data_IF_616249470522
#
_entry.id   IF_616249470522
#
_cell.length_a   1.000
_cell.length_b   1.000
_cell.length_c   1.000
_cell.angle_alpha   90.00
_cell.angle_beta   90.00
_cell.angle_gamma   90.00
#
_symmetry.space_group_name_H-M   'P 1'
#
loop_
_entity.id
_entity.type
_entity.pdbx_description
1 polymer ?
#
# COMPACT_ATOMS: atom_id res chain seq x y z
N UNK A 1 -3.34 22.64 -1.04
CA UNK A 1 -3.35 21.15 -1.34
C UNK A 1 -4.15 20.62 -0.14
N UNK A 2 -4.78 20.10 -0.25
CA UNK A 2 -6.00 18.69 1.04
C UNK A 2 -5.63 17.41 0.22
N UNK A 3 -4.88 17.00 1.30
CA UNK A 3 -4.72 14.91 1.54
C UNK A 3 -5.49 14.89 3.09
N UNK A 4 -6.84 13.85 2.48
CA UNK A 4 -7.69 13.16 3.66
C UNK A 4 -7.09 12.26 3.84
N UNK A 5 -7.17 11.47 5.28
CA UNK A 5 -6.96 10.19 5.58
C UNK A 5 -7.95 9.64 6.36
N UNK A 6 -8.32 8.29 5.47
CA UNK A 6 -9.13 7.43 6.18
C UNK A 6 -9.02 6.44 6.85
N UNK A 7 -9.50 5.96 7.58
CA UNK A 7 -9.07 4.28 7.90
C UNK A 7 -10.93 3.35 7.60
N UNK A 8 -10.83 2.67 6.33
CA UNK A 8 -11.37 2.38 5.93
C UNK A 8 -12.71 3.18 5.32
N UNK A 9 -13.56 3.15 5.37
CA UNK A 9 -14.88 4.66 5.30
C UNK A 9 -14.77 5.67 5.83
N UNK A 10 -14.16 5.66 7.58
CA UNK A 10 -13.92 6.58 8.10
C UNK A 10 -13.02 7.80 8.10
N UNK A 11 -13.56 8.93 8.14
CA UNK A 11 -12.37 10.07 8.30
C UNK A 11 -11.55 10.09 9.89
N UNK A 12 -9.99 9.82 9.12
CA UNK A 12 -9.16 9.73 10.61
C UNK A 12 -8.87 11.77 10.81
N UNK A 13 -8.08 11.69 9.33
CA UNK A 13 -6.93 13.12 10.00
C UNK A 13 -7.25 13.99 8.31
N UNK A 14 -6.83 14.96 8.07
CA UNK A 14 -6.56 15.54 6.68
C UNK A 14 -5.14 16.39 7.03
N UNK A 15 -4.39 16.24 6.17
CA UNK A 15 -3.21 16.82 5.64
C UNK A 15 -3.82 18.40 4.92
N UNK A 16 -3.28 19.50 5.24
CA UNK A 16 -3.46 20.60 4.38
C UNK A 16 -1.57 21.17 4.22
N UNK A 17 -1.42 21.76 2.70
CA UNK A 17 -0.19 22.49 2.25
C UNK A 17 -0.60 23.24 1.93
N UNK A 18 -0.31 24.48 1.80
CA UNK A 18 -0.03 26.22 1.56
C UNK A 18 1.13 25.94 1.31
N UNK A 19 1.15 27.54 0.65
CA UNK A 19 2.60 28.24 0.52
C UNK A 19 3.08 28.62 1.85
N UNK A 20 2.93 28.45 2.95
CA UNK A 20 2.96 29.06 4.22
C UNK A 20 3.19 27.79 5.00
N UNK A 21 2.28 26.65 5.16
CA UNK A 21 2.61 25.69 5.96
C UNK A 21 2.35 24.35 5.74
N UNK A 22 2.98 23.28 6.09
CA UNK A 22 1.98 22.31 5.91
C UNK A 22 1.95 21.72 7.21
N UNK A 23 0.39 21.13 7.38
CA UNK A 23 -0.23 20.90 8.74
C UNK A 23 -0.74 19.44 8.83
N UNK A 24 -1.26 18.36 9.96
CA UNK A 24 -1.84 17.38 10.18
C UNK A 24 -2.78 17.96 10.94
N UNK A 25 -4.51 17.83 10.74
CA UNK A 25 -5.53 17.88 11.92
C UNK A 25 -6.09 16.68 11.56
N UNK A 26 -6.27 16.18 13.00
CA UNK A 26 -7.32 15.26 13.17
C UNK A 26 -8.61 15.68 12.98
N UNK A 27 -9.78 14.49 12.62
CA UNK A 27 -11.06 14.71 12.36
C UNK A 27 -11.74 14.71 14.04
N UNK A 28 -13.01 15.89 13.99
CA UNK A 28 -12.85 15.58 15.17
C UNK A 28 -14.29 14.59 15.94
N UNK A 29 -14.82 13.89 14.75
CA UNK A 29 -15.44 12.57 14.62
C UNK A 29 -14.58 11.35 14.86
N UNK A 30 -13.75 11.38 14.52
CA UNK A 30 -12.39 10.54 14.76
C UNK A 30 -11.96 10.41 16.30
N UNK A 31 -11.72 11.42 16.83
CA UNK A 31 -11.06 11.69 17.57
C UNK A 31 -12.24 11.68 18.99
N UNK A 32 -14.10 11.93 18.53
CA UNK A 32 -14.65 11.13 19.67
C UNK A 32 -14.63 9.62 19.30
N UNK A 33 -14.87 8.78 18.65
CA UNK A 33 -14.67 7.00 18.10
C UNK A 33 -13.98 6.82 19.39
N UNK A 34 -14.48 5.44 19.66
CA UNK A 34 -14.41 4.78 20.61
C UNK A 34 -12.98 3.61 20.66
N UNK A 35 -13.08 3.35 19.27
CA UNK A 35 -11.82 2.19 18.33
C UNK A 35 -10.87 3.86 17.39
N UNK A 36 -10.60 4.87 18.11
CA UNK A 36 -9.92 5.46 17.61
C UNK A 36 -8.65 5.29 17.91
N UNK A 37 -7.37 5.40 16.87
CA UNK A 37 -5.46 5.50 17.35
C UNK A 37 -5.34 6.13 16.41
N UNK A 38 -4.12 6.63 16.82
CA UNK A 38 -3.30 7.91 16.00
C UNK A 38 -2.74 7.27 15.06
N UNK A 39 -2.53 8.19 14.14
CA UNK A 39 -2.08 8.34 12.72
C UNK A 39 -0.52 7.67 12.60
N UNK A 40 0.10 8.02 13.77
CA UNK A 40 1.61 7.67 14.00
C UNK A 40 1.93 8.27 15.77
N UNK A 41 2.80 7.64 15.86
CA UNK A 41 2.83 7.35 17.53
C UNK A 41 3.52 9.11 17.91
N UNK A 42 4.28 9.42 16.65
CA UNK A 42 4.83 11.00 16.73
C UNK A 42 3.64 11.90 17.28
N UNK A 43 2.15 11.75 16.51
CA UNK A 43 1.33 12.48 16.52
C UNK A 43 0.22 11.89 17.86
N UNK A 44 0.55 11.90 18.65
CA UNK A 44 -0.82 11.81 19.42
C UNK A 44 -2.34 12.37 18.95
N UNK A 45 -3.03 11.46 19.10
CA UNK A 45 -5.01 12.16 19.33
C UNK A 45 -4.91 13.31 20.58
N UNK A 46 -4.66 14.87 19.30
CA UNK A 46 -5.43 15.33 19.52
C UNK A 46 -6.15 16.70 19.03
N UNK A 47 -6.49 17.56 19.55
CA UNK A 47 -7.38 18.65 18.62
C UNK A 47 -6.82 19.74 17.60
N UNK A 48 -5.34 19.62 18.43
CA UNK A 48 -4.52 20.65 17.80
C UNK A 48 -3.81 20.02 16.42
N UNK A 49 -3.47 20.82 15.22
CA UNK A 49 -2.85 20.52 14.40
C UNK A 49 -1.37 20.44 15.29
N UNK A 50 -0.97 19.06 13.87
CA UNK A 50 0.71 19.10 13.79
C UNK A 50 1.26 19.70 13.05
N UNK A 51 2.48 20.05 12.87
CA UNK A 51 3.06 21.29 12.25
C UNK A 51 4.08 20.22 11.19
N UNK A 52 4.62 20.98 10.31
CA UNK A 52 5.61 19.94 9.31
C UNK A 52 6.81 19.62 9.52
N UNK A 53 7.29 19.72 10.71
CA UNK A 53 8.40 19.36 11.41
C UNK A 53 8.01 17.75 12.14
N UNK A 54 6.61 17.33 12.21
CA UNK A 54 6.50 16.11 12.42
C UNK A 54 5.60 15.19 10.84
N UNK A 55 5.06 16.06 10.25
CA UNK A 55 4.49 15.34 9.34
C UNK A 55 5.12 15.23 7.92
N UNK A 56 6.17 15.62 7.49
CA UNK A 56 6.79 15.67 6.49
C UNK A 56 7.78 14.39 6.88
N UNK A 57 8.66 14.65 7.85
CA UNK A 57 9.33 13.03 7.84
C UNK A 57 8.25 12.07 7.96
N UNK A 58 7.40 11.93 8.80
CA UNK A 58 6.41 11.15 8.89
C UNK A 58 5.92 10.77 7.51
N UNK A 59 5.50 11.61 6.21
CA UNK A 59 4.91 11.56 5.29
C UNK A 59 6.59 10.62 4.19
N UNK A 60 7.56 11.19 4.58
CA UNK A 60 9.02 10.41 3.64
C UNK A 60 9.11 8.89 4.16
N UNK A 61 8.82 8.90 5.47
CA UNK A 61 8.93 7.41 5.68
C UNK A 61 7.93 6.27 5.15
N UNK A 62 6.49 6.97 4.33
CA UNK A 62 5.45 5.92 3.86
C UNK A 62 5.88 5.33 2.69
N UNK A 63 6.62 6.44 1.80
CA UNK A 63 6.70 5.65 0.16
C UNK A 63 7.92 3.92 0.55
N UNK A 64 7.92 3.24 -0.31
CA UNK A 64 9.27 2.33 -0.38
C UNK A 64 10.47 3.14 0.19
N UNK A 65 12.03 2.72 0.06
CA UNK A 65 12.93 3.57 0.16
C UNK A 65 13.90 2.54 -1.46
N UNK A 66 14.98 3.41 -1.42
CA UNK A 66 16.05 2.75 -2.61
C UNK A 66 15.64 2.61 -3.82
N UNK A 67 16.14 1.28 -4.38
CA UNK A 67 15.35 1.11 -6.46
C UNK A 67 14.03 1.64 -6.24
N UNK A 68 12.87 1.14 -5.66
CA UNK A 68 11.87 0.89 -5.37
C UNK A 68 11.23 2.32 -5.38
N UNK A 69 11.72 2.96 -4.54
CA UNK A 69 11.48 4.78 -4.79
C UNK A 69 12.09 4.89 -5.92
N UNK A 70 12.74 4.76 -6.61
CA UNK A 70 13.42 5.15 -7.74
C UNK A 70 12.86 5.30 -9.00
N UNK A 71 12.06 3.93 -9.02
CA UNK A 71 11.51 3.37 -9.90
C UNK A 71 10.16 4.07 -10.15
N UNK A 72 9.37 4.22 -9.00
CA UNK A 72 8.13 5.15 -8.36
C UNK A 72 8.11 6.90 -8.72
N UNK A 73 9.18 7.02 -9.22
CA UNK A 73 9.51 8.82 -9.00
C UNK A 73 9.74 8.92 -10.08
N UNK A 74 10.49 7.82 -11.01
CA UNK A 74 10.32 7.85 -12.67
C UNK A 74 9.10 7.60 -13.28
N UNK A 75 8.29 6.73 -12.78
CA UNK A 75 7.39 6.39 -13.57
C UNK A 75 5.89 7.48 -13.31
N UNK A 76 5.99 8.33 -12.20
CA UNK A 76 4.82 9.74 -11.72
C UNK A 76 5.49 10.88 -11.94
N UNK A 77 7.19 10.91 -12.55
CA UNK A 77 7.63 12.22 -12.87
C UNK A 77 7.73 13.25 -11.41
N UNK A 78 7.97 12.42 -10.28
CA UNK A 78 8.32 13.56 -9.20
C UNK A 78 9.19 13.58 -8.45
N UNK A 79 9.61 14.36 -7.83
CA UNK A 79 10.81 14.38 -7.20
C UNK A 79 10.80 13.33 -5.89
N UNK A 80 11.74 12.32 -5.79
CA UNK A 80 12.09 11.75 -4.11
C UNK A 80 11.66 12.58 -2.96
N UNK A 81 12.14 13.57 -3.23
CA UNK A 81 12.25 14.83 -1.88
C UNK A 81 10.22 15.39 -1.54
N UNK A 82 8.99 15.27 -2.92
CA UNK A 82 8.41 15.72 -2.95
C UNK A 82 7.17 14.74 -2.31
N UNK A 83 7.36 14.58 -0.78
CA UNK A 83 6.87 13.76 0.26
C UNK A 83 5.25 13.39 -0.05
N UNK A 84 4.66 14.75 -0.03
CA UNK A 84 3.22 15.29 -0.74
C UNK A 84 2.99 15.31 -1.78
N UNK A 85 3.59 15.08 -2.97
CA UNK A 85 3.31 15.12 -4.44
C UNK A 85 3.35 13.27 -4.75
N UNK A 86 4.42 12.69 -3.85
CA UNK A 86 4.13 11.18 -3.92
C UNK A 86 3.29 10.47 -3.30
N UNK A 87 2.93 11.22 -1.87
CA UNK A 87 2.03 10.26 -1.36
C UNK A 87 0.57 11.00 -1.73
N UNK A 88 -0.01 11.96 -2.54
CA UNK A 88 -1.27 12.43 -3.30
C UNK A 88 -1.36 11.54 -4.35
N UNK A 89 -0.37 10.58 -4.86
CA UNK A 89 -0.38 9.79 -5.96
C UNK A 89 -0.59 8.75 -6.03
N UNK A 90 0.28 8.40 -4.69
CA UNK A 90 0.49 6.79 -4.52
C UNK A 90 -0.14 6.11 -2.68
N UNK A 91 -1.06 7.55 -2.24
CA UNK A 91 -1.79 7.53 -0.90
C UNK A 91 -2.93 6.53 -0.54
N UNK A 92 -3.38 5.81 -1.89
CA UNK A 92 -4.51 4.74 -1.64
C UNK A 92 -3.95 3.27 -1.79
N UNK A 93 -2.48 3.68 -1.98
CA UNK A 93 -1.44 2.29 -1.78
C UNK A 93 -0.33 2.39 -0.89
N UNK A 94 -0.37 2.39 -0.19
CA UNK A 94 0.41 2.56 1.17
C UNK A 94 0.41 1.73 2.56
N UNK A 95 1.22 1.17 2.77
CA UNK A 95 1.53 -0.09 4.11
C UNK A 95 0.49 0.72 5.26
N UNK A 96 -0.15 -0.56 5.68
CA UNK A 96 -1.24 -0.51 6.47
C UNK A 96 -2.57 -0.17 6.22
N UNK A 97 -3.12 0.21 7.51
CA UNK A 97 -4.64 0.56 7.33
C UNK A 97 -5.53 1.99 7.02
N UNK A 98 -4.18 3.14 7.17
CA UNK A 98 -4.62 4.06 6.57
C UNK A 98 -4.76 4.21 5.20
N UNK A 99 -5.68 4.93 4.45
CA UNK A 99 -5.54 5.76 2.79
C UNK A 99 -5.25 6.97 2.71
N UNK A 100 -4.65 6.96 2.27
CA UNK A 100 -3.83 9.36 2.10
C UNK A 100 -4.51 9.60 1.21
N UNK A 101 -5.21 9.65 0.25
CA UNK A 101 -5.71 9.93 -1.00
C UNK A 101 -7.02 10.23 -0.47
N UNK A 102 -7.54 11.45 -1.59
CA UNK A 102 -8.99 12.06 -2.26
C UNK A 102 -9.63 10.39 -2.80
N UNK A 103 -10.70 9.97 -1.82
CA UNK A 103 -11.21 8.76 -2.04
C UNK A 103 -12.03 8.85 -3.58
N UNK A 104 -11.52 7.70 -4.40
CA UNK A 104 -11.93 7.96 -5.60
C UNK A 104 -13.30 7.82 -6.17
N UNK A 105 -14.17 8.67 -6.43
CA UNK A 105 -15.30 8.86 -6.76
C UNK A 105 -15.50 8.13 -8.62
N UNK A 106 -15.66 6.75 -8.15
CA UNK A 106 -15.58 6.17 -9.40
C UNK A 106 -14.57 5.05 -10.00
N UNK A 107 -15.91 3.98 -9.57
CA UNK A 107 -15.49 2.00 -9.70
C UNK A 107 -15.64 1.41 -8.60
N UNK A 108 -16.26 0.49 -9.01
CA UNK A 108 -16.39 -0.40 -7.71
C UNK A 108 -14.85 -1.46 -7.47
N UNK A 109 -14.95 -1.64 -5.78
CA UNK A 109 -13.27 -2.04 -5.87
C UNK A 109 -14.06 -3.78 -6.97
N UNK A 110 -12.82 -3.69 -7.20
CA UNK A 110 -12.77 -4.95 -7.98
C UNK A 110 -11.49 -6.14 -7.66
N UNK A 111 -11.48 -7.34 -8.38
CA UNK A 111 -10.69 -7.93 -8.42
C UNK A 111 -10.06 -8.60 -10.13
N UNK A 112 -8.70 -8.14 -10.31
CA UNK A 112 -8.36 -8.73 -11.92
C UNK A 112 -7.88 -10.02 -11.44
N UNK A 113 -8.35 -11.27 -12.49
CA UNK A 113 -7.96 -12.34 -12.58
C UNK A 113 -7.00 -12.83 -13.21
N UNK A 114 -5.71 -13.16 -12.48
CA UNK A 114 -4.52 -13.55 -13.43
C UNK A 114 -4.78 -14.80 -14.07
N UNK A 115 -4.49 -14.37 -15.29
CA UNK A 115 -5.37 -15.69 -16.21
C UNK A 115 -4.51 -17.04 -16.10
N UNK A 116 -3.15 -17.30 -16.14
CA UNK A 116 -2.53 -18.44 -15.66
C UNK A 116 -0.93 -18.22 -15.33
N UNK A 117 -0.09 -18.94 -15.13
CA UNK A 117 1.22 -18.77 -14.63
C UNK A 117 2.09 -18.24 -15.20
N UNK A 118 2.54 -17.70 -16.99
CA UNK A 118 2.81 -17.18 -17.76
C UNK A 118 2.28 -15.51 -16.90
N UNK A 119 1.18 -15.18 -17.35
CA UNK A 119 0.56 -14.18 -16.67
C UNK A 119 0.99 -13.68 -15.30
N UNK A 120 1.47 -14.54 -14.50
CA UNK A 120 1.80 -14.44 -12.84
C UNK A 120 3.58 -13.67 -13.43
N UNK A 121 4.01 -14.95 -14.13
CA UNK A 121 5.58 -14.42 -13.71
C UNK A 121 5.75 -13.00 -14.90
N UNK A 122 5.05 -12.66 -15.80
CA UNK A 122 4.76 -11.27 -16.39
C UNK A 122 4.57 -10.16 -15.22
N UNK A 123 3.68 -10.23 -14.24
CA UNK A 123 3.42 -9.57 -13.16
C UNK A 123 4.42 -9.37 -12.47
N UNK A 124 5.29 -10.61 -11.83
CA UNK A 124 6.43 -10.40 -10.99
C UNK A 124 7.78 -10.26 -11.66
N UNK A 125 8.11 -10.03 -12.94
CA UNK A 125 9.05 -8.73 -13.94
C UNK A 125 9.10 -8.12 -13.83
N UNK A 126 7.36 -7.62 -14.00
CA UNK A 126 6.97 -5.92 -14.12
C UNK A 126 7.19 -5.09 -12.98
N UNK A 127 7.18 -6.22 -11.55
CA UNK A 127 6.81 -5.51 -10.01
C UNK A 127 8.72 -4.49 -10.03
N UNK A 128 9.58 -4.77 -9.83
CA UNK A 128 11.07 -4.27 -9.85
C UNK A 128 10.57 -2.72 -10.70
N UNK A 129 10.57 -2.59 -11.95
CA UNK A 129 10.62 -1.73 -12.59
C UNK A 129 8.80 -0.80 -12.54
N UNK A 130 8.06 -0.97 -11.80
CA UNK A 130 6.54 -1.04 -11.39
C UNK A 130 6.07 -1.58 -10.33
N UNK A 131 6.61 -0.76 -9.18
CA UNK A 131 6.22 -1.01 -7.86
C UNK A 131 4.59 -1.00 -7.55
N UNK A 132 3.97 -1.29 -7.02
CA UNK A 132 2.33 -1.31 -7.16
C UNK A 132 1.73 -1.55 -8.35
N UNK A 133 2.18 -2.11 -9.70
CA UNK A 133 1.85 -1.78 -10.69
C UNK A 133 1.16 -0.53 -11.41
N UNK A 134 1.87 0.57 -10.71
CA UNK A 134 1.79 2.07 -11.30
C UNK A 134 1.69 2.00 -12.39
N UNK A 135 0.23 2.46 -12.81
CA UNK A 135 -0.26 3.01 -14.32
C UNK A 135 -0.96 2.10 -14.96
N UNK A 136 -1.07 0.66 -13.97
CA UNK A 136 -2.40 0.18 -14.56
C UNK A 136 -3.95 0.31 -13.85
N UNK A 137 -4.85 0.04 -13.87
CA UNK A 137 -5.89 0.44 -12.93
C UNK A 137 -5.84 -0.33 -11.75
N UNK A 138 -5.65 0.12 -10.63
CA UNK A 138 -5.88 0.11 -9.62
C UNK A 138 -4.57 -1.14 -8.76
N UNK A 139 -3.42 -0.85 -8.55
CA UNK A 139 -2.84 -2.10 -7.55
C UNK A 139 -2.64 -1.46 -6.41
N UNK A 140 -3.92 -1.78 -5.25
CA UNK A 140 -3.42 -1.04 -3.67
C UNK A 140 -2.29 -2.35 -2.90
N UNK A 141 -1.42 -2.13 -2.82
CA UNK A 141 -0.90 -2.24 -1.40
C UNK A 141 0.43 -1.99 -0.92
N UNK A 142 1.17 -1.06 -0.90
CA UNK A 142 2.59 -1.35 -0.34
C UNK A 142 2.55 -2.36 0.85
N UNK A 143 3.54 -3.31 0.81
CA UNK A 143 4.56 -3.79 1.96
C UNK A 143 5.56 -3.44 2.26
N UNK A 144 5.85 -2.82 3.35
CA UNK A 144 7.65 -2.38 3.33
C UNK A 144 8.44 -3.40 3.49
N UNK A 145 9.31 -3.72 2.63
CA UNK A 145 10.77 -5.04 2.73
C UNK A 145 11.28 -4.39 1.29
N UNK A 146 12.43 -5.15 1.15
CA UNK A 146 13.42 -4.86 0.08
C UNK A 146 13.09 -5.73 -1.33
N UNK A 147 12.02 -6.80 -1.06
CA UNK A 147 11.43 -7.96 -1.56
C UNK A 147 10.22 -7.65 -2.45
N UNK A 148 10.20 -7.64 -3.98
CA UNK A 148 9.39 -8.13 -4.56
C UNK A 148 7.86 -8.08 -4.10
N UNK A 149 6.60 -7.81 -3.42
CA UNK A 149 5.79 -8.43 -2.88
C UNK A 149 4.87 -8.33 -3.52
N UNK A 150 3.94 -8.97 -4.35
CA UNK A 150 2.78 -9.16 -4.46
C UNK A 150 1.41 -9.09 -3.99
N UNK A 151 0.66 -8.37 -3.33
CA UNK A 151 -0.55 -8.42 -2.54
C UNK A 151 -2.05 -8.79 -3.81
N UNK A 152 -2.26 -10.14 -3.10
CA UNK A 152 -3.37 -11.25 -4.39
C UNK A 152 -4.35 -11.11 -3.61
N UNK A 153 -5.66 -11.46 -3.90
CA UNK A 153 -7.37 -12.50 -3.35
C UNK A 153 -7.01 -13.60 -4.39
N UNK A 154 -7.61 -14.66 -3.14
CA UNK A 154 -8.22 -15.78 -4.17
C UNK A 154 -9.49 -15.74 -3.94
N UNK A 155 -9.73 -16.18 -5.30
CA UNK A 155 -11.30 -15.92 -5.38
C UNK A 155 -11.63 -17.24 -6.54
N UNK A 156 -12.78 -18.23 -5.60
CA UNK A 156 -12.66 -19.37 -6.54
C UNK A 156 -11.94 -20.31 -6.55
N UNK A 157 -10.34 -20.18 -6.12
CA UNK A 157 -9.28 -20.47 -6.14
C UNK A 157 -8.60 -20.55 -7.46
N UNK A 158 -8.75 -19.19 -8.05
CA UNK A 158 -8.34 -18.14 -8.69
C UNK A 158 -7.28 -16.85 -8.21
N UNK A 159 -6.29 -16.70 -8.18
CA UNK A 159 -5.29 -15.88 -8.21
C UNK A 159 -6.18 -14.34 -8.72
N UNK A 160 -5.88 -13.24 -7.83
CA UNK A 160 -6.69 -12.07 -8.48
C UNK A 160 -5.60 -11.17 -7.58
N UNK A 161 -5.69 -10.09 -8.93
CA UNK A 161 -4.62 -8.26 -8.11
C UNK A 161 -6.02 -7.68 -7.71
N UNK A 162 -6.45 -7.21 -6.47
CA UNK A 162 -7.37 -6.25 -5.50
C UNK A 162 -6.60 -4.91 -6.45
N UNK A 163 -8.18 -4.44 -7.56
CA UNK A 163 -8.12 -3.22 -8.03
C UNK A 163 -9.20 -2.28 -7.16
N UNK A 164 -8.72 -0.94 -7.31
CA UNK A 164 -9.58 -0.14 -7.03
C UNK A 164 -9.65 0.24 -5.45
N UNK A 165 -8.70 -0.29 -4.70
CA UNK A 165 -9.10 -0.34 -3.32
C UNK A 165 -9.57 -0.97 -2.72
N UNK A 166 -10.38 -2.33 -3.30
CA UNK A 166 -10.28 -3.74 -2.73
C UNK A 166 -9.10 -4.46 -2.00
N UNK A 167 -9.51 -5.08 -0.69
CA UNK A 167 -8.84 -6.00 -0.02
C UNK A 167 -8.25 -7.19 -0.79
N UNK A 168 -6.53 -6.90 -0.08
CA UNK A 168 -5.97 -8.37 -0.43
C UNK A 168 -5.98 -9.31 0.54
N UNK A 169 -5.89 -10.67 0.46
CA UNK A 169 -6.11 -11.27 1.51
C UNK A 169 -4.54 -12.37 1.61
N UNK A 170 -3.68 -12.56 0.73
CA UNK A 170 -2.59 -13.20 0.73
C UNK A 170 -1.45 -11.98 -0.08
N UNK A 171 -0.09 -12.44 0.45
CA UNK A 171 0.89 -11.96 -0.26
C UNK A 171 1.64 -12.74 -1.04
N UNK A 172 1.79 -12.79 -1.98
CA UNK A 172 2.90 -13.30 -2.88
C UNK A 172 4.46 -13.41 -2.86
N UNK A 173 5.31 -13.84 -2.35
CA UNK A 173 6.42 -13.57 -2.29
C UNK A 173 7.59 -14.42 -3.41
N UNK A 174 7.82 -13.69 -4.76
CA UNK A 174 8.77 -14.39 -5.25
C UNK A 174 9.84 -15.18 -4.94
N UNK A 175 10.73 -16.45 -5.32
CA UNK A 175 12.16 -16.65 -4.56
C UNK A 175 13.22 -15.37 -4.76
N UNK A 176 13.83 -15.27 -3.91
CA UNK A 176 14.94 -14.14 -4.16
C UNK A 176 16.44 -14.67 -4.98
N UNK A 177 16.19 -13.93 -6.16
CA UNK A 177 17.54 -14.30 -6.91
C UNK A 177 19.27 -14.44 -6.12
N UNK A 178 19.08 -13.29 -5.23
CA UNK A 178 20.37 -13.12 -4.29
C UNK A 178 20.21 -14.22 -3.06
N UNK A 179 19.39 -14.74 -2.87
CA UNK A 179 19.12 -15.56 -2.34
C UNK A 179 18.45 -17.01 -1.93
N UNK A 180 18.59 -17.79 -3.00
CA UNK A 180 17.80 -18.96 -3.49
C UNK A 180 17.27 -19.82 -2.52
N UNK A 181 15.85 -19.91 -2.39
CA UNK A 181 15.13 -21.22 -1.49
C UNK A 181 15.02 -20.08 -0.08
N UNK A 182 14.96 -18.93 -0.04
CA UNK A 182 15.02 -17.94 1.29
C UNK A 182 13.12 -18.01 1.29
N UNK A 183 12.39 -18.31 0.42
CA UNK A 183 10.75 -18.62 0.44
C UNK A 183 10.54 -19.87 0.95
N UNK A 184 11.71 -20.86 0.72
CA UNK A 184 11.43 -22.44 1.63
C UNK A 184 11.62 -22.37 2.92
N UNK A 185 12.52 -21.73 3.45
CA UNK A 185 13.29 -21.28 4.46
C UNK A 185 12.54 -20.24 5.71
N UNK A 186 11.81 -19.74 5.19
CA UNK A 186 10.99 -18.78 6.28
C UNK A 186 9.53 -19.55 5.99
N UNK A 187 8.65 -19.75 7.36
CA UNK A 187 7.61 -19.61 7.58
C UNK A 187 6.74 -18.33 7.68
N UNK A 188 6.85 -17.63 6.82
CA UNK A 188 6.05 -16.16 7.36
C UNK A 188 5.05 -16.19 6.03
N UNK A 189 3.75 -16.63 6.15
CA UNK A 189 2.76 -16.22 5.78
C UNK A 189 1.42 -17.14 6.20
N UNK A 190 0.83 -16.81 7.29
CA UNK A 190 -0.16 -17.09 7.66
C UNK A 190 -1.06 -18.80 6.84
N UNK A 191 -0.51 -19.62 7.12
CA UNK A 191 -1.23 -20.90 6.57
C UNK A 191 -2.47 -21.12 7.60
N UNK A 192 -3.47 -21.09 7.09
CA UNK A 192 -4.77 -21.60 7.84
C UNK A 192 -4.81 -23.38 7.03
N UNK A 193 -5.41 -24.03 8.26
CA UNK A 193 -5.06 -25.49 7.64
C UNK A 193 -6.43 -25.73 6.82
N UNK A 194 -6.14 -25.95 5.60
CA UNK A 194 -7.49 -26.62 4.82
C UNK A 194 -7.08 -27.07 3.08
N UNK A 195 -5.83 -26.59 2.79
CA UNK A 195 -5.13 -26.93 1.42
C UNK A 195 -4.49 -27.78 1.59
N UNK A 196 -5.09 -29.13 1.45
CA UNK A 196 -4.85 -30.60 1.17
C UNK A 196 -3.78 -30.69 0.00
N UNK A 197 -2.54 -30.68 -0.01
CA UNK A 197 -1.45 -31.21 -0.92
C UNK A 197 -2.21 -32.42 -1.65
N UNK A 198 -2.24 -33.01 -2.18
CA UNK A 198 -2.56 -34.12 -3.20
C UNK A 198 -2.52 -33.96 -4.34
N UNK A 199 -1.55 -34.12 -5.33
CA UNK A 199 -1.61 -34.18 -6.92
C UNK A 199 -0.11 -33.87 -7.10
N UNK A 200 0.48 -35.30 -7.32
CA UNK A 200 1.51 -35.71 -8.49
C UNK A 200 1.96 -36.89 -7.89
N UNK A 201 1.22 -38.00 -8.66
CA UNK A 201 1.69 -39.40 -8.92
C UNK A 201 2.69 -40.05 -10.04
N UNK A 202 3.36 -40.98 -9.71
CA UNK A 202 3.93 -41.97 -8.49
C UNK A 202 5.10 -41.73 -7.71
#
# INVERSE_FOLDING_TARGET
MELPIHYEDRPVATISADANATQLAYDAVWLSSPDRFPVSLAMPLQSEAYGAELVLPWLLNLPPEGEPLRAMTRTLGTAPEDALGLTAQTGNDLAGALSIAPKQQGGEAGYRPISDDNALERVFDELPSRPFLIGEEGVSMSLAGAQDKLPVTLIDGQITVPIKGAPSTHILEPDNPRLPGIVQKKPSAWFWPGVSASMLPP
#
